data_IF_804919356129
#
_entry.id   IF_804919356129
#
_cell.length_a   1.000
_cell.length_b   1.000
_cell.length_c   1.000
_cell.angle_alpha   90.00
_cell.angle_beta   90.00
_cell.angle_gamma   90.00
#
_symmetry.space_group_name_H-M   'P 1'
#
loop_
_entity.id
_entity.type
_entity.pdbx_description
1 polymer ?
#
# COMPACT_ATOMS: atom_id res chain seq x y z
N UNK A 1 8.12 -1.92 -4.61
CA UNK A 1 9.23 -2.36 -3.46
C UNK A 1 8.58 -0.94 -1.97
N UNK A 2 7.66 -0.49 -2.24
CA UNK A 2 7.14 0.65 -0.36
C UNK A 2 6.50 -0.88 0.21
N UNK A 3 5.60 -2.39 0.05
CA UNK A 3 5.69 -2.99 1.05
C UNK A 3 6.56 -3.91 1.25
N UNK A 4 8.07 -4.24 0.39
CA UNK A 4 9.35 -4.77 0.71
C UNK A 4 10.15 -4.40 1.98
N UNK A 5 9.81 -2.86 1.60
CA UNK A 5 10.66 -2.38 2.92
C UNK A 5 10.57 -2.26 4.06
N UNK A 6 8.27 -2.39 3.96
CA UNK A 6 8.00 -1.71 5.14
C UNK A 6 7.72 -3.24 5.93
N UNK A 7 7.83 -4.11 5.47
CA UNK A 7 7.89 -5.28 6.05
C UNK A 7 9.46 -5.81 6.24
N UNK A 8 10.13 -5.82 6.06
CA UNK A 8 11.20 -6.24 5.84
C UNK A 8 12.08 -7.01 4.96
N UNK A 9 11.22 -7.69 3.69
CA UNK A 9 11.32 -8.83 3.03
C UNK A 9 12.85 -8.69 2.27
N UNK A 10 13.81 -9.42 2.36
CA UNK A 10 14.94 -9.61 1.88
C UNK A 10 15.00 -10.37 0.16
N UNK A 11 14.18 -11.01 0.10
CA UNK A 11 13.62 -11.97 -1.14
C UNK A 11 13.65 -11.51 -2.23
N UNK A 12 13.59 -11.95 -3.54
CA UNK A 12 13.34 -11.12 -4.83
C UNK A 12 11.94 -11.27 -4.90
N UNK A 13 11.70 -9.85 -5.97
CA UNK A 13 10.17 -9.63 -6.65
C UNK A 13 10.39 -10.46 -8.19
N UNK A 14 9.64 -11.29 -8.42
CA UNK A 14 9.47 -11.60 -9.37
C UNK A 14 8.13 -10.94 -10.40
N UNK A 15 7.97 -11.09 -11.92
CA UNK A 15 7.12 -10.73 -12.65
C UNK A 15 6.83 -12.03 -12.96
N UNK A 16 5.41 -12.28 -13.58
CA UNK A 16 4.80 -13.31 -13.95
C UNK A 16 4.47 -12.72 -15.48
N UNK A 17 4.75 -12.53 -16.36
CA UNK A 17 4.21 -11.57 -17.74
C UNK A 17 3.36 -12.51 -17.73
N UNK A 18 2.72 -14.36 -17.99
CA UNK A 18 1.89 -14.63 -18.18
C UNK A 18 0.61 -14.42 -18.36
N UNK A 19 0.83 -13.49 -17.07
CA UNK A 19 -0.96 -13.48 -16.43
C UNK A 19 -0.82 -12.12 -17.23
N UNK A 20 -2.19 -11.48 -17.17
CA UNK A 20 -2.95 -10.32 -17.87
C UNK A 20 -2.77 -9.34 -17.33
N UNK A 21 -2.10 -8.37 -17.53
CA UNK A 21 -2.35 -6.85 -16.81
C UNK A 21 -3.53 -6.44 -16.69
N UNK A 22 -3.92 -5.62 -15.93
CA UNK A 22 -5.09 -4.73 -16.10
C UNK A 22 -5.33 -3.42 -16.71
N UNK A 23 -6.05 -2.53 -16.03
CA UNK A 23 -6.16 -1.18 -16.96
C UNK A 23 -4.68 -0.47 -16.83
N UNK A 24 -3.81 0.14 -17.72
CA UNK A 24 -2.82 0.44 -17.00
C UNK A 24 -2.66 2.28 -16.14
N UNK A 25 -3.72 2.38 -16.17
CA UNK A 25 -3.67 3.69 -15.25
C UNK A 25 -4.87 4.12 -14.85
N UNK A 26 -5.29 3.91 -13.77
CA UNK A 26 -6.54 3.78 -13.00
C UNK A 26 -6.62 4.98 -11.79
N UNK A 27 -6.45 6.28 -12.00
CA UNK A 27 -6.37 7.24 -11.10
C UNK A 27 -7.76 7.98 -11.14
N UNK A 28 -8.48 8.98 -9.45
CA UNK A 28 -9.28 9.80 -9.85
C UNK A 28 -8.55 11.52 -9.71
N UNK A 29 -9.42 11.67 -10.41
CA UNK A 29 -9.56 13.13 -10.27
C UNK A 29 -9.66 14.10 -9.02
N UNK A 30 -8.98 14.33 -8.21
CA UNK A 30 -9.33 14.94 -7.17
C UNK A 30 -9.28 16.67 -6.60
N UNK A 31 -9.53 17.32 -7.93
CA UNK A 31 -9.69 18.53 -7.43
C UNK A 31 -11.01 18.57 -7.14
N UNK A 32 -12.02 18.10 -7.18
CA UNK A 32 -12.94 18.38 -6.44
C UNK A 32 -13.26 18.30 -4.73
N UNK A 33 -12.45 17.39 -4.45
CA UNK A 33 -11.84 17.07 -2.73
C UNK A 33 -11.29 18.02 -2.48
N UNK A 34 -10.15 18.33 -3.43
CA UNK A 34 -9.43 19.88 -2.83
C UNK A 34 -9.98 20.98 -2.66
N UNK A 35 -10.58 21.45 -3.58
CA UNK A 35 -11.77 22.60 -3.37
C UNK A 35 -12.80 22.44 -2.23
N UNK A 36 -13.16 21.29 -1.79
CA UNK A 36 -13.96 21.80 -0.78
C UNK A 36 -13.09 21.67 0.78
N UNK A 37 -11.48 21.91 0.75
CA UNK A 37 -10.91 21.52 1.32
C UNK A 37 -10.21 20.08 2.38
N UNK A 38 -10.84 19.21 1.25
CA UNK A 38 -10.12 18.20 2.13
C UNK A 38 -8.39 17.74 1.43
N UNK A 39 -7.30 16.94 2.08
CA UNK A 39 -6.48 16.65 1.49
C UNK A 39 -5.89 15.08 2.25
N UNK A 40 -5.68 14.71 1.47
CA UNK A 40 -4.94 13.37 2.25
C UNK A 40 -3.91 13.74 3.40
N UNK A 41 -3.68 13.38 4.05
CA UNK A 41 -3.26 13.60 5.44
C UNK A 41 -1.51 12.21 5.86
N UNK A 42 -2.20 11.60 4.68
CA UNK A 42 -1.54 10.25 5.42
C UNK A 42 -0.89 9.85 4.13
N UNK A 43 0.55 9.99 3.94
CA UNK A 43 1.14 9.28 2.70
C UNK A 43 1.69 7.81 2.59
N UNK A 44 1.54 6.98 1.04
CA UNK A 44 1.08 6.01 0.98
C UNK A 44 2.16 5.08 2.16
N UNK A 45 3.76 5.06 1.95
CA UNK A 45 4.10 4.34 2.36
C UNK A 45 4.16 4.52 4.87
N UNK A 46 3.10 5.40 5.08
CA UNK A 46 2.71 5.83 6.24
C UNK A 46 1.75 4.92 6.74
N UNK A 47 0.47 4.98 5.26
CA UNK A 47 -0.39 3.94 5.53
C UNK A 47 -0.09 2.29 5.27
N UNK A 48 0.57 2.04 4.75
CA UNK A 48 1.12 0.59 4.70
C UNK A 48 1.86 0.25 5.75
N UNK A 49 2.82 1.06 6.51
CA UNK A 49 3.24 0.92 7.60
C UNK A 49 2.58 0.85 8.86
N UNK A 50 1.49 1.61 9.09
CA UNK A 50 0.56 1.41 10.12
C UNK A 50 -0.60 0.45 9.74
N UNK A 51 -0.31 0.04 8.44
CA UNK A 51 -1.80 -1.13 8.44
C UNK A 51 -0.95 -2.72 9.09
N UNK A 52 0.58 -2.43 8.47
CA UNK A 52 0.98 -3.85 8.63
C UNK A 52 1.22 -3.98 10.29
N UNK A 53 1.68 -3.09 11.08
CA UNK A 53 1.50 -2.63 12.16
C UNK A 53 0.68 -3.62 12.73
N UNK A 54 -0.64 -2.94 12.38
CA UNK A 54 -2.14 -3.12 13.15
C UNK A 54 -1.94 -4.23 12.67
N UNK A 55 -1.80 -5.60 11.65
CA UNK A 55 -1.65 -6.59 11.30
C UNK A 55 -0.93 -8.00 12.11
N UNK A 56 0.30 -7.02 12.42
CA UNK A 56 1.05 -7.75 13.53
C UNK A 56 0.27 -8.06 14.68
N UNK A 57 -0.75 -7.07 15.20
CA UNK A 57 -1.14 -6.96 16.74
C UNK A 57 -2.14 -7.91 16.71
N UNK A 58 -2.73 -8.51 15.39
CA UNK A 58 -3.95 -9.14 15.51
C UNK A 58 -3.40 -10.79 15.39
N UNK A 59 -2.01 -11.32 15.13
CA UNK A 59 -1.87 -12.51 15.16
C UNK A 59 -1.88 -12.91 16.60
N UNK A 60 -2.07 -14.10 16.45
CA UNK A 60 -1.88 -14.82 17.79
C UNK A 60 -0.63 -14.77 18.63
N UNK A 61 -0.97 -14.76 19.84
CA UNK A 61 0.84 -14.41 20.33
C UNK A 61 0.82 -16.63 20.25
N UNK A 62 1.91 -16.71 19.62
CA UNK A 62 2.09 -17.60 19.71
C UNK A 62 2.36 -18.65 20.94
N UNK A 63 1.19 -19.47 21.38
CA UNK A 63 1.92 -20.76 22.01
C UNK A 63 2.99 -21.64 22.29
#
# INVERSE_FOLDING_TARGET
ETVREVTGYQGSIGWDASKPDGTPRKLLDVTRLSSLGFTPKIPLREGIARTYAWWLGQLPSGH
#
